data_IF_332827291265
#
_entry.id   IF_332827291265
#
_cell.length_a   1.000
_cell.length_b   1.000
_cell.length_c   1.000
_cell.angle_alpha   90.00
_cell.angle_beta   90.00
_cell.angle_gamma   90.00
#
_symmetry.space_group_name_H-M   'P 1'
#
loop_
_entity.id
_entity.type
_entity.pdbx_description
1 polymer ?
#
# COMPACT_ATOMS: atom_id res chain seq x y z
N UNK A 1 -37.64 -21.37 12.66
CA UNK A 1 -36.75 -21.78 11.74
C UNK A 1 -37.04 -22.36 10.60
N UNK A 2 -36.85 -21.23 9.60
CA UNK A 2 -36.60 -21.66 7.86
C UNK A 2 -35.62 -21.30 7.21
N UNK A 3 -35.16 -22.41 7.65
CA UNK A 3 -33.59 -22.55 6.37
C UNK A 3 -33.70 -22.26 4.71
N UNK A 4 -33.55 -21.07 4.25
CA UNK A 4 -33.00 -21.13 2.79
C UNK A 4 -32.39 -21.18 2.00
N UNK A 5 -31.66 -22.49 1.29
CA UNK A 5 -30.75 -22.72 0.78
C UNK A 5 -30.45 -22.30 -0.46
N UNK A 6 -29.03 -21.81 -1.02
CA UNK A 6 -28.26 -21.56 -2.19
C UNK A 6 -29.01 -21.78 -3.38
N UNK A 7 -28.16 -20.45 -4.20
CA UNK A 7 -27.85 -20.50 -5.62
C UNK A 7 -26.31 -20.04 -5.70
N UNK A 8 -25.75 -20.49 -6.02
CA UNK A 8 -24.09 -20.14 -6.77
C UNK A 8 -24.28 -20.18 -8.18
N UNK A 9 -24.03 -18.74 -8.33
CA UNK A 9 -24.33 -18.57 -9.56
C UNK A 9 -22.23 -18.21 -10.16
N UNK A 10 -22.31 -19.11 -10.96
CA UNK A 10 -21.46 -19.33 -12.23
C UNK A 10 -20.55 -18.15 -12.83
N UNK A 11 -18.77 -18.57 -12.53
CA UNK A 11 -18.01 -18.05 -13.22
C UNK A 11 -17.74 -18.19 -14.33
N UNK A 12 -18.02 -16.71 -14.76
CA UNK A 12 -17.58 -16.16 -16.35
C UNK A 12 -16.30 -16.36 -17.08
N UNK A 13 -16.00 -16.82 -18.09
CA UNK A 13 -14.75 -17.83 -18.84
C UNK A 13 -14.62 -16.00 -19.66
N UNK A 14 -13.60 -15.62 -19.25
CA UNK A 14 -13.12 -14.14 -20.38
C UNK A 14 -12.30 -15.13 -21.20
N UNK A 15 -13.17 -15.16 -22.46
CA UNK A 15 -12.47 -15.40 -23.69
C UNK A 15 -11.02 -14.67 -24.00
N UNK A 16 -10.10 -14.66 -23.47
CA UNK A 16 -8.99 -13.66 -24.50
C UNK A 16 -8.26 -14.35 -26.04
N UNK A 17 -8.75 -13.76 -26.78
CA UNK A 17 -8.28 -14.15 -28.21
C UNK A 17 -6.89 -13.27 -28.10
N UNK A 18 -5.75 -14.24 -28.41
CA UNK A 18 -4.49 -13.88 -28.54
C UNK A 18 -4.16 -14.52 -29.80
N UNK A 19 -4.85 -13.65 -31.47
CA UNK A 19 -3.81 -13.96 -32.36
C UNK A 19 -2.90 -12.86 -32.72
N UNK A 20 -1.21 -13.28 -33.09
CA UNK A 20 -0.84 -12.50 -33.76
C UNK A 20 0.57 -13.51 -33.71
N UNK A 21 0.10 -15.06 -34.41
CA UNK A 21 1.52 -15.56 -34.77
C UNK A 21 2.54 -15.02 -36.56
N UNK A 22 3.49 -14.92 -36.34
CA UNK A 22 4.66 -14.61 -37.09
C UNK A 22 5.74 -14.77 -37.21
N UNK A 23 6.40 -16.34 -37.07
CA UNK A 23 7.38 -16.63 -37.13
C UNK A 23 7.93 -16.38 -38.78
N UNK A 24 9.48 -15.81 -39.03
CA UNK A 24 10.14 -15.97 -39.98
C UNK A 24 11.50 -15.20 -39.44
N UNK A 25 12.24 -16.51 -39.63
CA UNK A 25 14.08 -16.68 -39.63
C UNK A 25 13.78 -16.71 -41.36
N UNK A 26 15.36 -16.05 -42.08
CA UNK A 26 16.41 -16.79 -42.68
C UNK A 26 17.38 -16.19 -42.25
N UNK A 27 18.75 -17.87 -42.53
CA UNK A 27 19.58 -18.04 -42.41
C UNK A 27 20.92 -16.81 -43.22
N UNK A 28 21.95 -17.05 -43.00
CA UNK A 28 22.95 -16.04 -43.22
C UNK A 28 23.39 -15.65 -44.19
N UNK A 29 23.60 -14.22 -44.55
CA UNK A 29 24.55 -13.94 -45.71
C UNK A 29 25.38 -12.31 -45.54
N UNK A 30 26.99 -13.13 -45.95
CA UNK A 30 28.09 -12.24 -45.16
C UNK A 30 28.51 -11.06 -46.54
N UNK A 31 28.43 -9.77 -45.89
CA UNK A 31 29.86 -8.44 -46.66
C UNK A 31 29.42 -7.02 -46.06
N UNK A 32 30.56 -6.82 -45.36
CA UNK A 32 31.05 -5.05 -46.05
C UNK A 32 30.05 -4.39 -44.69
N UNK A 33 30.61 -3.59 -44.04
CA UNK A 33 31.51 -2.24 -43.50
C UNK A 33 30.66 -0.60 -43.49
N UNK A 34 30.83 -0.98 -41.98
CA UNK A 34 30.80 0.17 -41.41
C UNK A 34 29.85 1.34 -42.06
N UNK A 35 29.07 2.13 -41.18
CA UNK A 35 28.47 2.98 -40.30
C UNK A 35 28.87 3.10 -38.33
N UNK A 36 29.44 3.80 -37.93
CA UNK A 36 29.78 4.44 -36.48
C UNK A 36 27.96 3.71 -35.93
N UNK A 37 28.20 3.05 -35.36
CA UNK A 37 27.43 2.88 -33.98
C UNK A 37 27.19 3.39 -32.82
N UNK A 38 26.41 4.96 -33.12
CA UNK A 38 26.52 5.51 -32.17
C UNK A 38 25.72 4.74 -30.86
N UNK A 39 26.22 4.36 -29.80
CA UNK A 39 25.48 3.73 -28.80
C UNK A 39 24.73 4.77 -27.84
N UNK A 40 23.57 5.04 -28.56
CA UNK A 40 22.53 5.53 -27.90
C UNK A 40 22.30 4.25 -26.77
N UNK A 41 22.83 4.34 -25.55
CA UNK A 41 22.13 3.80 -24.20
C UNK A 41 20.92 4.35 -24.47
N UNK A 42 19.95 3.75 -24.50
CA UNK A 42 18.31 4.24 -24.08
C UNK A 42 18.63 4.89 -23.00
N UNK A 43 18.49 6.39 -22.67
CA UNK A 43 18.09 7.24 -21.84
C UNK A 43 17.07 6.54 -21.02
N UNK A 44 16.92 5.61 -20.38
CA UNK A 44 15.78 5.51 -19.34
C UNK A 44 15.23 6.75 -18.74
N UNK A 45 14.24 7.40 -19.55
CA UNK A 45 13.37 8.37 -18.58
C UNK A 45 13.59 8.24 -17.01
N UNK A 46 14.70 8.89 -16.71
CA UNK A 46 14.64 9.31 -14.90
C UNK A 46 13.19 9.96 -14.49
N UNK A 47 12.09 9.28 -14.56
CA UNK A 47 10.92 10.11 -13.99
C UNK A 47 11.51 10.07 -12.26
N UNK A 48 12.11 10.88 -12.20
CA UNK A 48 12.46 11.17 -10.47
C UNK A 48 10.98 10.72 -9.96
N UNK A 49 10.67 9.93 -8.71
CA UNK A 49 9.59 9.62 -8.19
C UNK A 49 9.44 11.05 -8.21
N UNK A 50 7.66 11.35 -7.85
CA UNK A 50 7.34 12.30 -7.33
C UNK A 50 7.40 12.03 -6.07
N UNK A 51 7.60 13.38 -5.49
CA UNK A 51 7.23 14.03 -4.28
C UNK A 51 6.40 13.81 -3.68
N UNK A 52 5.55 12.53 -2.72
CA UNK A 52 4.43 12.20 -2.19
C UNK A 52 3.89 13.38 -0.99
N UNK A 53 5.09 13.35 -0.08
CA UNK A 53 4.18 14.20 1.55
C UNK A 53 3.73 14.81 1.15
N UNK A 54 3.68 15.94 0.46
CA UNK A 54 2.93 17.29 -0.22
C UNK A 54 1.65 16.70 -0.39
N UNK A 55 1.28 15.88 -0.61
CA UNK A 55 -0.21 15.32 -1.36
C UNK A 55 -0.57 14.35 -0.04
N UNK A 56 0.04 13.53 0.83
CA UNK A 56 -0.27 12.62 2.00
C UNK A 56 -0.47 12.81 3.11
N UNK A 57 1.01 13.38 3.54
CA UNK A 57 0.90 13.99 4.88
C UNK A 57 -0.09 14.65 5.54
N UNK A 58 -0.90 15.83 4.93
CA UNK A 58 -2.28 15.81 5.31
C UNK A 58 -3.52 15.14 5.44
N UNK A 59 -3.47 14.16 4.30
CA UNK A 59 -4.61 13.33 4.32
C UNK A 59 -4.43 11.78 5.86
N UNK A 60 -2.98 11.77 5.94
CA UNK A 60 -2.27 11.32 6.90
C UNK A 60 -2.67 11.86 8.59
N UNK A 61 -2.58 13.09 8.86
CA UNK A 61 -2.47 13.64 10.04
C UNK A 61 -4.19 13.86 9.88
N UNK A 62 -4.74 14.39 8.83
CA UNK A 62 -6.28 13.87 9.32
C UNK A 62 -7.14 12.92 9.68
N UNK A 63 -6.31 11.84 9.27
CA UNK A 63 -6.81 10.28 9.81
C UNK A 63 -6.15 10.24 11.22
N UNK A 64 -5.02 10.52 11.70
CA UNK A 64 -4.27 10.35 12.65
C UNK A 64 -5.19 11.36 14.06
N UNK A 65 -5.20 12.49 13.59
CA UNK A 65 -5.75 13.40 14.37
C UNK A 65 -7.55 13.32 14.62
N UNK A 66 -7.98 13.15 15.85
CA UNK A 66 -9.26 13.04 15.93
C UNK A 66 -9.78 14.38 16.83
N UNK A 67 -10.98 15.07 16.73
CA UNK A 67 -11.46 15.78 17.34
C UNK A 67 -11.99 14.62 18.87
N UNK A 68 -12.35 13.83 18.88
CA UNK A 68 -12.71 12.97 19.95
C UNK A 68 -11.74 12.27 20.68
N UNK A 69 -11.64 13.54 22.02
CA UNK A 69 -10.66 13.02 23.02
C UNK A 69 -10.83 10.97 23.19
N UNK A 70 -9.77 10.41 23.47
CA UNK A 70 -9.75 8.71 23.80
C UNK A 70 -10.62 8.14 22.89
N UNK A 71 -10.81 8.57 21.48
CA UNK A 71 -11.25 7.74 20.45
C UNK A 71 -11.24 5.97 20.25
N UNK A 72 -9.83 5.78 21.16
CA UNK A 72 -9.42 4.57 20.95
C UNK A 72 -9.40 3.99 22.65
N UNK A 73 -10.00 5.01 23.43
CA UNK A 73 -10.28 4.40 25.34
C UNK A 73 -10.84 3.26 25.50
N UNK A 74 -11.99 3.16 24.06
CA UNK A 74 -12.17 1.58 24.24
C UNK A 74 -11.63 0.83 23.27
N UNK A 75 -10.56 -0.28 22.75
CA UNK A 75 -10.47 -0.89 21.89
C UNK A 75 -11.38 -1.78 21.36
N UNK A 76 -12.09 -2.38 21.67
CA UNK A 76 -13.47 -3.01 20.78
C UNK A 76 -14.46 -2.60 20.73
N UNK A 77 -14.67 -1.12 21.02
CA UNK A 77 -15.56 -0.09 20.14
C UNK A 77 -15.60 -0.07 18.84
N UNK A 78 -16.87 -0.02 18.70
CA UNK A 78 -17.01 0.68 16.84
C UNK A 78 -16.25 2.05 16.73
N UNK A 79 -15.91 3.09 17.76
CA UNK A 79 -15.68 4.27 17.37
C UNK A 79 -13.96 3.82 17.08
N UNK A 80 -13.40 3.48 18.15
CA UNK A 80 -12.27 2.85 17.71
C UNK A 80 -11.94 2.13 16.11
N UNK A 81 -12.33 0.95 16.07
CA UNK A 81 -12.76 0.56 15.25
C UNK A 81 -12.52 1.21 13.93
N UNK A 82 -13.93 2.08 13.52
CA UNK A 82 -14.08 2.88 12.50
C UNK A 82 -12.55 3.91 12.44
N UNK A 83 -11.68 4.53 13.61
CA UNK A 83 -10.77 5.56 13.62
C UNK A 83 -9.85 5.04 12.92
N UNK A 84 -9.65 3.11 13.37
CA UNK A 84 -8.31 2.62 12.92
C UNK A 84 -8.69 2.01 11.48
N UNK A 85 -9.55 2.18 11.19
CA UNK A 85 -9.66 1.91 9.52
C UNK A 85 -9.63 2.79 9.10
N UNK A 86 -10.05 4.25 9.27
CA UNK A 86 -9.70 5.62 8.68
C UNK A 86 -8.42 5.57 8.52
N UNK A 87 -7.24 5.70 9.43
CA UNK A 87 -5.88 5.06 9.18
C UNK A 87 -5.58 4.04 8.02
N UNK A 88 -5.95 3.23 8.18
CA UNK A 88 -5.69 1.98 7.32
C UNK A 88 -5.97 2.00 6.07
N UNK A 89 -6.83 2.97 5.39
CA UNK A 89 -7.64 3.20 4.72
C UNK A 89 -6.25 4.52 4.03
N UNK A 90 -6.02 5.70 4.64
CA UNK A 90 -4.98 6.06 3.94
C UNK A 90 -3.55 5.41 3.95
N UNK A 91 -3.68 4.81 4.64
CA UNK A 91 -2.06 4.14 4.49
C UNK A 91 -2.28 3.26 3.40
N UNK A 92 -3.42 2.14 2.62
CA UNK A 92 -3.67 1.28 2.10
C UNK A 92 -3.47 2.59 0.44
N UNK A 93 -4.02 3.46 0.45
CA UNK A 93 -4.08 4.81 -0.73
C UNK A 93 -2.40 4.95 -0.96
N UNK A 94 -2.12 5.44 0.35
CA UNK A 94 -0.42 5.57 0.15
C UNK A 94 0.58 4.60 -0.43
N UNK A 95 0.00 3.11 -0.26
CA UNK A 95 1.09 2.15 -0.68
C UNK A 95 0.82 2.07 -2.33
N UNK A 96 -0.80 2.11 -2.78
CA UNK A 96 -1.00 2.54 -4.19
C UNK A 96 -0.53 3.38 -4.86
N UNK A 97 -0.77 4.13 -4.17
CA UNK A 97 0.40 5.61 -4.78
C UNK A 97 1.77 5.43 -5.15
N UNK A 98 2.15 5.08 -4.06
CA UNK A 98 3.72 4.39 -3.86
C UNK A 98 4.45 3.22 -5.31
N UNK A 99 3.04 2.31 -5.23
CA UNK A 99 3.25 1.50 -6.54
C UNK A 99 2.76 1.75 -7.83
N UNK A 100 2.29 2.63 -8.18
CA UNK A 100 1.74 3.76 -9.40
C UNK A 100 2.84 4.09 -10.11
N UNK A 101 3.48 4.93 -8.98
CA UNK A 101 4.70 6.04 -8.87
C UNK A 101 5.90 5.12 -9.16
N UNK A 102 5.90 4.15 -9.24
CA UNK A 102 6.88 2.82 -9.24
C UNK A 102 8.02 3.58 -8.16
N UNK A 103 8.08 3.85 -7.19
CA UNK A 103 8.55 4.85 -6.59
C UNK A 103 9.00 3.80 -4.79
N UNK A 104 8.55 2.43 -5.07
CA UNK A 104 9.14 1.51 -3.89
C UNK A 104 10.39 1.71 -3.33
N UNK A 105 11.34 1.75 -4.47
CA UNK A 105 12.93 1.84 -3.94
C UNK A 105 13.02 3.13 -3.60
N UNK A 106 12.26 4.33 -3.50
CA UNK A 106 12.29 5.64 -3.02
C UNK A 106 12.36 5.68 -1.83
N UNK A 107 10.54 4.99 -1.16
CA UNK A 107 10.14 5.40 0.14
C UNK A 107 10.30 3.63 0.86
N UNK A 108 11.81 3.09 1.49
CA UNK A 108 11.68 2.04 1.77
C UNK A 108 11.15 2.11 3.32
N UNK A 109 11.10 2.60 4.06
CA UNK A 109 10.89 2.96 4.96
C UNK A 109 9.36 3.33 5.70
N UNK A 110 8.75 3.91 4.99
CA UNK A 110 7.29 4.02 4.24
C UNK A 110 6.47 3.05 3.98
N UNK A 111 7.19 2.32 3.26
CA UNK A 111 6.83 0.54 2.78
C UNK A 111 6.56 -0.38 3.85
N UNK A 112 7.62 0.19 5.08
CA UNK A 112 7.90 -0.66 6.43
C UNK A 112 6.52 -0.73 7.06
N UNK A 113 6.31 0.78 7.19
CA UNK A 113 5.47 0.97 7.89
C UNK A 113 3.48 0.82 7.68
N UNK A 114 3.73 1.64 6.38
CA UNK A 114 2.74 0.55 5.68
C UNK A 114 2.35 -0.66 5.97
N UNK A 115 3.66 -1.58 5.65
CA UNK A 115 3.00 -3.44 5.90
C UNK A 115 3.24 -3.87 7.38
N UNK A 116 3.30 -2.83 8.66
CA UNK A 116 3.07 -3.07 10.06
C UNK A 116 1.52 -2.62 10.14
N UNK A 117 1.31 -1.75 9.93
CA UNK A 117 0.13 -1.00 9.71
C UNK A 117 -0.59 -2.45 9.03
N UNK A 118 -0.76 -2.98 8.02
CA UNK A 118 -1.57 -3.75 7.41
C UNK A 118 -1.31 -5.06 7.74
N UNK A 119 -0.42 -5.28 8.50
CA UNK A 119 -0.35 -6.61 9.42
C UNK A 119 -1.12 -6.86 10.84
N UNK A 120 -0.96 -4.83 11.32
CA UNK A 120 -1.95 -5.15 12.28
C UNK A 120 -3.42 -4.73 12.07
N UNK A 121 -3.55 -4.02 11.14
CA UNK A 121 -5.12 -4.51 10.55
C UNK A 121 -6.07 -5.70 10.67
N UNK A 122 -5.21 -6.53 10.26
CA UNK A 122 -4.99 -7.72 9.91
C UNK A 122 -5.39 -8.73 11.31
N UNK A 123 -4.59 -8.46 12.21
CA UNK A 123 -4.23 -9.33 13.55
C UNK A 123 -5.41 -8.63 14.28
N UNK A 124 -5.97 -7.25 13.95
CA UNK A 124 -7.09 -6.70 14.42
C UNK A 124 -8.50 -7.39 14.05
N UNK A 125 -8.35 -7.65 12.92
CA UNK A 125 -9.39 -8.00 12.60
C UNK A 125 -9.52 -9.79 12.97
N UNK A 126 -8.55 -10.48 12.72
CA UNK A 126 -8.66 -11.65 12.93
C UNK A 126 -8.53 -12.22 14.22
N UNK A 127 -8.22 -11.11 15.21
CA UNK A 127 -8.43 -11.06 16.91
C UNK A 127 -9.82 -11.04 16.93
N UNK A 128 -10.24 -10.79 16.50
CA UNK A 128 -12.28 -10.28 16.88
C UNK A 128 -12.32 -9.61 17.63
N UNK A 129 -11.67 -7.93 17.34
CA UNK A 129 -11.25 -7.12 18.30
C UNK A 129 -12.68 -6.02 18.25
N UNK A 130 -13.57 -6.41 17.75
CA UNK A 130 -14.48 -5.44 17.10
C UNK A 130 -15.78 -6.18 18.10
N UNK A 131 -15.83 -5.64 18.97
CA UNK A 131 -17.20 -6.07 20.31
C UNK A 131 -16.25 -6.79 21.16
N UNK A 132 -15.36 -6.65 21.51
CA UNK A 132 -14.59 -7.82 22.53
C UNK A 132 -14.11 -7.51 23.65
N UNK A 133 -15.40 -7.81 24.81
CA UNK A 133 -15.27 -7.21 26.09
C UNK A 133 -14.18 -7.28 26.82
N UNK A 134 -12.73 -8.10 25.99
CA UNK A 134 -11.68 -8.34 26.78
C UNK A 134 -10.52 -7.25 25.70
N UNK A 135 -10.99 -7.10 24.94
CA UNK A 135 -9.87 -5.84 23.97
C UNK A 135 -8.89 -4.91 24.83
N UNK A 136 -9.79 -4.12 25.89
CA UNK A 136 -9.14 -2.95 26.96
C UNK A 136 -8.35 -3.94 27.59
N UNK A 137 -8.11 -5.07 28.12
CA UNK A 137 -7.37 -5.51 28.69
C UNK A 137 -5.59 -5.88 28.36
N UNK A 138 -5.13 -5.25 29.96
CA UNK A 138 -3.26 -5.00 29.72
C UNK A 138 -2.85 -6.23 28.90
N UNK A 139 -2.09 -6.39 27.78
CA UNK A 139 -1.47 -7.75 27.04
C UNK A 139 -2.61 -8.20 26.26
N UNK A 140 -3.46 -7.68 25.98
CA UNK A 140 -4.69 -8.30 24.83
C UNK A 140 -3.93 -7.78 23.66
N UNK A 141 -3.85 -8.63 22.72
CA UNK A 141 -3.74 -8.43 21.24
C UNK A 141 -3.89 -7.09 20.36
N UNK A 142 -5.11 -7.05 20.91
CA UNK A 142 -6.53 -5.71 20.26
C UNK A 142 -5.80 -4.64 20.73
N UNK A 143 -5.47 -4.28 21.76
CA UNK A 143 -4.86 -3.18 22.25
C UNK A 143 -3.01 -3.03 21.80
N UNK A 144 -2.42 -4.09 21.68
CA UNK A 144 -1.51 -4.19 20.72
C UNK A 144 -1.51 -3.57 19.00
N UNK A 145 -2.34 -4.51 18.99
CA UNK A 145 -2.73 -4.28 17.33
C UNK A 145 -3.21 -2.48 16.94
N UNK A 146 -3.81 -2.08 17.98
CA UNK A 146 -4.62 -0.88 18.11
C UNK A 146 -3.58 0.67 17.76
N UNK A 147 -2.58 -0.16 18.84
CA UNK A 147 -1.48 0.87 18.98
C UNK A 147 -0.52 0.75 17.47
N UNK A 148 -0.06 -0.24 17.21
CA UNK A 148 0.74 -0.60 16.26
C UNK A 148 0.31 0.10 15.02
N UNK A 149 -1.19 0.20 14.35
CA UNK A 149 -2.08 0.77 13.54
C UNK A 149 -2.06 2.30 13.81
N UNK A 150 -2.02 2.77 14.74
CA UNK A 150 -1.92 4.63 15.25
C UNK A 150 -0.28 5.19 15.27
N UNK A 151 0.45 4.18 15.76
CA UNK A 151 1.77 3.97 15.47
C UNK A 151 2.56 4.68 14.22
N UNK A 152 1.73 3.31 13.37
CA UNK A 152 2.50 3.21 11.78
C UNK A 152 2.05 4.81 11.42
N UNK A 153 0.58 4.59 11.78
CA UNK A 153 -0.25 6.24 10.63
C UNK A 153 0.67 7.57 11.35
N UNK A 154 1.04 8.00 12.65
CA UNK A 154 1.64 8.69 13.09
C UNK A 154 3.55 8.97 12.51
N UNK A 155 3.64 7.67 12.28
CA UNK A 155 5.12 7.52 11.78
C UNK A 155 5.90 7.81 10.37
N UNK A 156 4.28 7.50 9.40
CA UNK A 156 4.82 7.38 8.34
C UNK A 156 4.58 9.00 7.60
N UNK A 157 4.44 10.16 8.13
CA UNK A 157 4.83 11.15 8.29
C UNK A 157 6.19 11.36 8.34
N UNK A 158 7.01 10.79 9.28
CA UNK A 158 8.68 11.02 9.29
C UNK A 158 9.21 10.15 8.44
N UNK A 159 8.09 9.18 8.16
CA UNK A 159 9.36 8.00 7.29
C UNK A 159 9.62 8.63 5.94
N UNK A 160 7.90 8.81 5.47
CA UNK A 160 8.53 10.02 3.86
C UNK A 160 9.34 10.61 3.88
N UNK A 161 8.87 11.82 4.64
CA UNK A 161 10.14 12.98 4.58
C UNK A 161 11.65 12.57 4.73
N UNK A 162 11.76 11.41 5.53
CA UNK A 162 13.04 11.12 5.79
C UNK A 162 13.45 9.83 4.27
N UNK A 163 12.81 9.32 3.87
CA UNK A 163 12.60 8.65 2.10
C UNK A 163 13.31 9.67 1.20
N UNK A 164 12.53 10.67 1.44
CA UNK A 164 12.38 12.05 0.41
C UNK A 164 13.64 12.52 0.45
N UNK A 165 14.08 13.09 1.67
CA UNK A 165 15.40 13.81 1.70
C UNK A 165 16.44 12.92 1.30
N UNK A 166 16.25 11.85 1.78
CA UNK A 166 17.43 10.66 1.41
C UNK A 166 17.72 10.51 -0.38
N UNK A 167 16.60 10.78 -1.08
CA UNK A 167 16.40 10.57 -2.46
C UNK A 167 16.20 11.75 -3.08
N UNK A 168 16.52 13.26 -2.63
CA UNK A 168 16.83 14.54 -3.07
C UNK A 168 15.52 14.97 -3.68
N UNK A 169 14.29 14.51 -3.30
CA UNK A 169 12.96 14.74 -3.71
C UNK A 169 12.58 15.50 -3.25
N UNK A 170 12.95 16.63 -2.35
CA UNK A 170 12.71 17.66 -1.52
C UNK A 170 12.64 18.93 -2.69
N UNK A 171 13.31 18.74 -3.48
CA UNK A 171 13.20 20.17 -4.54
C UNK A 171 12.54 20.61 -5.12
#
# INVERSE_FOLDING_TARGET
MHVRTTALATIAVLAATLTACGSNEPSPSKAERATTANSLTPATPSTAAPKLSAAWVPKLEKATITDVQGVCTHVGSKQCADHLTDIVTVGIDLQQAITDAGAKRMYPRSTDELDKMMRASKGYTNDGCLNDPSADVDGSPCFKHSLDIMGAGANLQFTMETDEIRWGLDG
#
